data_IF_064655366032
#
_entry.id   IF_064655366032
#
_cell.length_a   1.000
_cell.length_b   1.000
_cell.length_c   1.000
_cell.angle_alpha   90.00
_cell.angle_beta   90.00
_cell.angle_gamma   90.00
#
_symmetry.space_group_name_H-M   'P 1'
#
loop_
_entity.id
_entity.type
_entity.pdbx_description
1 polymer ?
#
# COMPACT_ATOMS: atom_id res chain seq x y z
N UNK A 1 18.85 -24.52 -2.08
CA UNK A 1 17.89 -23.34 -1.56
C UNK A 1 17.95 -22.33 -2.61
N UNK A 2 17.60 -22.04 -3.57
CA UNK A 2 17.29 -21.12 -4.48
C UNK A 2 16.96 -19.75 -4.38
N UNK A 3 17.47 -18.76 -3.53
CA UNK A 3 16.77 -17.44 -3.10
C UNK A 3 16.64 -16.67 -4.58
N UNK A 4 15.06 -17.17 -4.99
CA UNK A 4 14.80 -16.08 -5.91
C UNK A 4 14.66 -14.78 -5.29
N UNK A 5 15.39 -13.94 -6.40
CA UNK A 5 15.30 -12.43 -5.80
C UNK A 5 13.32 -12.09 -6.04
N UNK A 6 12.98 -11.06 -5.08
CA UNK A 6 11.85 -10.56 -5.58
C UNK A 6 11.44 -10.77 -6.54
N UNK A 7 10.72 -11.22 -7.21
CA UNK A 7 10.33 -10.77 -8.59
C UNK A 7 8.93 -9.58 -8.46
N UNK A 8 8.89 -8.43 -9.27
CA UNK A 8 7.68 -7.59 -9.34
C UNK A 8 6.65 -9.00 -9.52
N UNK A 9 6.31 -10.00 -10.05
CA UNK A 9 5.14 -10.70 -9.83
C UNK A 9 5.17 -11.63 -8.67
N UNK A 10 5.83 -11.67 -7.67
CA UNK A 10 5.79 -11.91 -6.25
C UNK A 10 4.84 -11.08 -5.53
N UNK A 11 4.69 -9.68 -5.80
CA UNK A 11 4.05 -8.51 -5.26
C UNK A 11 2.60 -8.16 -5.39
N UNK A 12 1.43 -8.35 -5.19
CA UNK A 12 0.38 -7.57 -5.69
C UNK A 12 -0.32 -6.65 -4.81
N UNK A 13 -1.09 -5.48 -5.11
CA UNK A 13 -1.38 -4.75 -4.28
C UNK A 13 -2.88 -4.47 -5.25
N UNK A 14 -4.16 -4.09 -4.27
CA UNK A 14 -5.34 -3.78 -4.39
C UNK A 14 -5.00 -2.29 -4.16
N UNK A 15 -6.43 -1.44 -4.75
CA UNK A 15 -7.10 -0.06 -4.17
C UNK A 15 -8.28 -0.21 -4.87
N UNK A 16 -9.13 0.49 -3.66
CA UNK A 16 -10.34 1.05 -3.54
C UNK A 16 -10.69 2.06 -3.40
N UNK A 17 -11.49 2.52 -3.63
CA UNK A 17 -12.35 3.93 -2.85
C UNK A 17 -13.84 3.73 -2.33
N UNK A 18 -13.90 4.39 -1.22
CA UNK A 18 -14.65 4.50 -0.03
C UNK A 18 -15.86 5.42 -1.23
N UNK A 19 -16.83 5.27 0.14
CA UNK A 19 -18.40 5.92 -0.36
C UNK A 19 -18.01 7.81 -0.07
N UNK A 20 -17.13 7.78 0.96
CA UNK A 20 -16.61 9.14 1.56
C UNK A 20 -15.79 9.39 1.50
N UNK A 21 -14.72 9.32 0.20
CA UNK A 21 -13.20 9.38 -0.73
C UNK A 21 -11.85 8.68 0.38
N UNK A 22 -12.37 7.33 1.06
CA UNK A 22 -11.59 6.89 2.13
C UNK A 22 -10.64 5.92 0.72
N UNK A 23 -9.50 5.71 0.37
CA UNK A 23 -8.37 4.78 0.03
C UNK A 23 -8.36 3.53 0.77
N UNK A 24 -9.02 2.63 0.36
CA UNK A 24 -8.56 1.26 0.74
C UNK A 24 -7.29 0.77 -0.35
N UNK A 25 -6.19 0.37 0.39
CA UNK A 25 -4.66 0.10 0.17
C UNK A 25 -4.75 -1.60 0.87
N UNK A 26 -4.77 -1.93 0.17
CA UNK A 26 -3.74 -3.95 0.44
C UNK A 26 -2.69 -4.33 -0.54
N UNK A 27 -1.61 -4.70 0.50
CA UNK A 27 -0.67 -5.19 -0.03
C UNK A 27 -0.55 -6.64 -0.01
N UNK A 28 0.15 -6.94 -0.94
CA UNK A 28 0.47 -8.90 -0.66
C UNK A 28 1.51 -9.21 -0.78
N UNK A 29 2.34 -9.89 -0.18
CA UNK A 29 3.78 -10.41 -0.56
C UNK A 29 3.37 -11.55 -0.59
N UNK A 30 3.56 -12.05 -1.75
CA UNK A 30 3.36 -13.59 -2.19
C UNK A 30 4.86 -14.47 -2.47
N UNK A 31 6.00 -13.45 -1.99
CA UNK A 31 7.45 -13.91 -1.98
C UNK A 31 8.06 -14.63 -0.67
N UNK A 32 8.79 -15.18 -1.10
CA UNK A 32 9.39 -16.69 -0.05
C UNK A 32 10.52 -15.80 0.95
N UNK A 33 10.11 -14.12 0.69
CA UNK A 33 10.95 -13.38 1.39
C UNK A 33 10.51 -12.06 2.07
N UNK A 34 10.48 -11.59 3.10
CA UNK A 34 10.04 -10.52 3.89
C UNK A 34 10.54 -9.24 3.13
N UNK A 35 9.44 -8.54 2.20
CA UNK A 35 9.42 -7.59 1.65
C UNK A 35 9.36 -6.51 1.89
N UNK A 36 9.64 -5.56 1.78
CA UNK A 36 9.27 -3.75 1.80
C UNK A 36 8.50 -3.76 0.93
N UNK A 37 6.90 -3.05 1.05
CA UNK A 37 6.24 -2.86 -0.12
C UNK A 37 6.08 -1.41 -0.08
N UNK A 38 5.45 -0.82 -0.95
CA UNK A 38 5.34 0.78 -0.90
C UNK A 38 4.52 1.14 -2.30
N UNK A 39 3.36 1.90 -1.99
CA UNK A 39 2.70 2.65 -2.93
C UNK A 39 3.26 4.12 -3.54
N UNK A 40 3.78 4.19 -4.21
CA UNK A 40 3.80 6.00 -4.39
C UNK A 40 2.49 6.62 -4.55
N UNK A 41 1.91 8.00 -4.24
CA UNK A 41 1.11 8.82 -4.30
C UNK A 41 0.62 8.86 -5.45
N UNK A 42 1.34 8.31 -6.94
CA UNK A 42 0.79 8.36 -8.33
C UNK A 42 0.15 7.40 -8.44
N UNK A 43 0.45 6.13 -7.54
CA UNK A 43 -0.51 4.76 -7.79
C UNK A 43 -1.89 5.11 -7.12
N UNK A 44 -1.82 5.82 -6.08
CA UNK A 44 -2.86 6.50 -5.14
C UNK A 44 -3.92 7.16 -5.69
N UNK A 45 -3.24 8.48 -6.39
CA UNK A 45 -4.15 9.21 -7.53
C UNK A 45 -4.99 8.24 -8.44
N UNK A 46 -4.58 6.85 -8.87
CA UNK A 46 -5.64 6.10 -9.60
C UNK A 46 -6.95 5.94 -9.46
N UNK A 47 -7.18 5.77 -8.01
CA UNK A 47 -8.39 6.31 -7.42
C UNK A 47 -9.29 6.95 -7.41
N UNK A 48 -8.92 8.34 -7.91
CA UNK A 48 -9.33 9.42 -8.22
C UNK A 48 -9.97 9.86 -9.49
N UNK A 49 -10.65 9.93 -10.30
CA UNK A 49 -11.12 10.76 -11.75
C UNK A 49 -10.82 12.29 -11.16
N UNK A 50 -9.60 12.67 -12.05
CA UNK A 50 -9.39 14.02 -11.95
C UNK A 50 -8.69 15.00 -10.71
N UNK A 51 -8.62 14.13 -9.54
CA UNK A 51 -7.96 15.19 -8.94
C UNK A 51 -6.41 14.77 -8.09
N UNK A 52 -5.83 15.81 -8.41
CA UNK A 52 -4.53 15.36 -8.15
C UNK A 52 -4.00 15.63 -6.27
N UNK A 53 -3.45 14.20 -5.86
CA UNK A 53 -3.43 14.13 -4.36
C UNK A 53 -2.18 15.06 -3.93
N UNK A 54 -2.06 15.47 -3.24
CA UNK A 54 -0.65 16.13 -2.16
C UNK A 54 -0.38 15.53 -1.21
N UNK A 55 -1.24 14.58 -0.18
CA UNK A 55 -1.21 13.81 0.48
C UNK A 55 -1.97 12.62 1.18
N UNK A 56 -1.37 11.56 1.34
CA UNK A 56 -2.34 10.41 1.85
C UNK A 56 -2.36 9.97 3.78
N UNK A 57 -3.25 10.14 4.64
CA UNK A 57 -2.61 9.82 5.59
C UNK A 57 -4.13 8.57 6.27
N UNK A 58 -3.80 7.68 7.48
CA UNK A 58 -4.49 7.00 8.25
C UNK A 58 -4.02 5.78 8.31
N UNK A 59 -4.49 4.65 9.05
CA UNK A 59 -4.21 3.40 9.79
C UNK A 59 -3.92 2.20 8.72
N UNK A 60 -2.87 1.60 9.03
CA UNK A 60 -2.59 0.25 8.56
C UNK A 60 -3.82 -0.53 10.08
N UNK A 61 -4.42 -0.96 9.21
CA UNK A 61 -5.26 -1.73 9.90
C UNK A 61 -5.46 -3.16 11.22
N UNK A 62 -4.04 -4.00 10.54
CA UNK A 62 -3.91 -4.81 11.76
C UNK A 62 -3.41 -4.48 12.95
N UNK A 63 -2.46 -3.48 12.57
CA UNK A 63 -1.77 -3.25 14.17
C UNK A 63 -2.23 -2.05 14.21
N UNK A 64 -3.23 -1.15 14.01
CA UNK A 64 -3.75 0.07 14.33
C UNK A 64 -2.66 1.39 14.12
N UNK A 65 -1.52 1.21 13.85
CA UNK A 65 -0.32 1.60 13.21
C UNK A 65 -0.64 3.09 12.51
N UNK A 66 -0.81 4.15 12.81
CA UNK A 66 -0.77 5.62 12.15
C UNK A 66 0.20 5.45 10.73
N UNK A 67 -0.22 5.94 9.31
CA UNK A 67 0.56 5.68 8.82
C UNK A 67 -0.11 7.14 7.62
N UNK A 68 0.89 7.92 6.77
CA UNK A 68 1.01 9.14 6.27
C UNK A 68 2.16 8.61 5.15
N UNK A 69 2.00 9.42 3.64
CA UNK A 69 3.01 9.04 2.95
C UNK A 69 4.15 10.61 3.28
N UNK A 70 5.48 9.85 3.32
CA UNK A 70 6.47 9.83 3.85
C UNK A 70 7.33 9.84 2.48
N UNK A 71 8.11 11.10 1.93
CA UNK A 71 8.57 11.15 1.03
C UNK A 71 7.93 10.75 -0.64
N UNK A 72 6.49 10.88 -0.38
CA UNK A 72 5.30 10.62 -1.13
C UNK A 72 4.79 9.35 -1.64
N UNK A 73 5.53 8.35 -0.45
CA UNK A 73 5.02 6.78 -0.58
C UNK A 73 4.12 6.72 0.48
N UNK A 74 3.12 5.57 0.66
CA UNK A 74 2.81 4.78 2.01
C UNK A 74 3.90 3.52 1.80
N UNK A 75 4.59 2.76 2.98
CA UNK A 75 5.22 1.90 2.81
C UNK A 75 5.69 1.28 3.75
N UNK A 76 5.23 -0.70 3.78
CA UNK A 76 5.20 -1.38 5.23
C UNK A 76 6.47 -2.47 4.77
N UNK A 77 7.03 -3.15 6.09
CA UNK A 77 7.17 -4.36 5.69
C UNK A 77 6.68 -5.29 5.59
N UNK A 78 6.05 -5.99 4.81
CA UNK A 78 4.77 -7.17 4.71
C UNK A 78 5.70 -8.84 4.60
N UNK A 79 5.37 -9.81 6.10
CA UNK A 79 5.96 -10.99 6.09
C UNK A 79 5.95 -12.05 4.53
N UNK A 80 6.95 -12.75 5.00
CA UNK A 80 6.25 -14.37 3.63
C UNK A 80 4.87 -14.57 3.70
N UNK A 81 4.45 -14.75 2.79
CA UNK A 81 2.99 -14.78 2.21
C UNK A 81 1.97 -14.12 3.33
N UNK A 82 2.73 -13.16 3.49
CA UNK A 82 1.30 -11.36 4.62
C UNK A 82 0.97 -10.88 3.64
N UNK A 83 0.22 -10.22 4.33
CA UNK A 83 -0.61 -9.02 3.60
C UNK A 83 -0.62 -7.77 4.56
N UNK A 84 -0.87 -6.38 4.04
CA UNK A 84 -1.04 -5.48 4.95
C UNK A 84 -2.76 -4.39 4.62
N UNK A 85 -3.20 -3.68 5.12
CA UNK A 85 -4.49 -3.44 4.78
C UNK A 85 -4.48 -1.70 5.34
N UNK A 86 -4.92 -0.81 4.15
CA UNK A 86 -4.60 0.43 4.64
C UNK A 86 -6.20 1.13 4.62
N UNK A 87 -6.79 2.11 5.52
CA UNK A 87 -7.38 2.96 5.35
C UNK A 87 -7.06 4.07 5.18
N UNK A 88 -6.88 5.21 4.07
CA UNK A 88 -6.24 6.30 4.06
C UNK A 88 -7.26 7.23 3.72
N UNK A 89 -7.28 8.37 3.69
CA UNK A 89 -7.64 10.06 3.21
C UNK A 89 -6.21 10.68 2.84
N UNK A 90 -6.71 10.93 1.43
CA UNK A 90 -6.16 11.42 0.63
C UNK A 90 -6.87 12.94 0.27
N UNK A 91 -5.65 14.21 0.50
CA UNK A 91 -6.15 15.52 -0.01
C UNK A 91 -4.98 15.90 -1.06
#
# INVERSE_FOLDING_TARGET
MDTAGVSSADISSWIATGRKGEVYLAFFNLSEQKTPIYAHRSDLSKAFTGKRIRSCKGQELWSGKYVATKKGSISTDVGVHGCALFVLNCK
#
